data_IF_011257629342
#
_entry.id   IF_011257629342
#
_cell.length_a   1.000
_cell.length_b   1.000
_cell.length_c   1.000
_cell.angle_alpha   90.00
_cell.angle_beta   90.00
_cell.angle_gamma   90.00
#
_symmetry.space_group_name_H-M   'P 1'
#
loop_
_entity.id
_entity.type
_entity.pdbx_description
1 polymer ?
#
# COMPACT_ATOMS: atom_id res chain seq x y z
N UNK A 1 -11.46 -49.34 -65.14
CA UNK A 1 -10.84 -49.76 -66.34
C UNK A 1 -9.30 -49.22 -66.29
N UNK A 2 -8.13 -50.12 -66.02
CA UNK A 2 -7.17 -49.85 -66.38
C UNK A 2 -6.01 -48.22 -65.78
N UNK A 3 -5.72 -48.25 -64.83
CA UNK A 3 -4.05 -48.99 -64.70
C UNK A 3 -2.97 -47.78 -65.47
N UNK A 4 -2.22 -47.08 -64.49
CA UNK A 4 -0.89 -46.53 -65.05
C UNK A 4 -0.09 -46.83 -63.41
N UNK A 5 0.66 -47.27 -63.23
CA UNK A 5 2.17 -47.27 -62.61
C UNK A 5 2.97 -47.36 -63.91
N UNK A 6 4.60 -47.71 -63.24
CA UNK A 6 5.20 -47.28 -62.36
C UNK A 6 6.07 -46.43 -62.85
N UNK A 7 6.98 -45.50 -61.69
CA UNK A 7 8.68 -45.96 -61.79
C UNK A 7 9.00 -45.10 -60.60
N UNK A 8 9.68 -46.03 -59.88
CA UNK A 8 10.30 -46.05 -58.46
C UNK A 8 12.10 -45.38 -59.24
N UNK A 9 12.91 -44.47 -57.96
CA UNK A 9 14.02 -44.24 -57.82
C UNK A 9 14.43 -44.16 -56.66
N UNK A 10 15.12 -45.25 -55.79
CA UNK A 10 15.47 -44.89 -54.64
C UNK A 10 17.05 -44.12 -54.30
N UNK A 11 17.05 -43.11 -53.49
CA UNK A 11 18.31 -42.18 -53.59
C UNK A 11 18.71 -42.09 -51.85
N UNK A 12 19.52 -42.59 -51.49
CA UNK A 12 20.19 -43.21 -50.13
C UNK A 12 20.02 -42.07 -49.11
N UNK A 13 19.78 -43.38 -47.76
CA UNK A 13 20.31 -42.41 -46.25
C UNK A 13 21.49 -41.68 -46.27
N UNK A 14 21.04 -40.48 -45.25
CA UNK A 14 21.75 -40.22 -44.25
C UNK A 14 21.16 -39.01 -43.06
N UNK A 15 21.31 -39.99 -41.92
CA UNK A 15 21.05 -39.32 -40.75
C UNK A 15 22.08 -38.83 -39.93
N UNK A 16 22.19 -37.11 -40.10
CA UNK A 16 23.51 -36.58 -38.73
C UNK A 16 22.36 -35.40 -38.27
N UNK A 17 22.67 -35.94 -36.55
CA UNK A 17 22.06 -34.96 -35.85
C UNK A 17 23.31 -33.63 -35.67
N UNK A 18 22.57 -32.34 -35.83
CA UNK A 18 23.10 -31.21 -35.40
C UNK A 18 22.55 -29.95 -34.81
N UNK A 19 22.25 -29.88 -33.22
CA UNK A 19 21.69 -28.40 -33.07
C UNK A 19 22.00 -27.49 -33.64
N UNK A 20 21.26 -26.44 -33.84
CA UNK A 20 21.25 -24.79 -33.19
C UNK A 20 20.96 -24.06 -33.89
N UNK A 21 19.73 -23.47 -32.93
CA UNK A 21 19.22 -21.71 -32.47
C UNK A 21 18.94 -21.35 -33.52
N UNK A 22 17.47 -20.52 -33.60
CA UNK A 22 17.22 -19.39 -33.66
C UNK A 22 16.43 -19.08 -34.99
N UNK A 23 14.91 -18.56 -35.17
CA UNK A 23 14.27 -17.56 -34.35
C UNK A 23 12.50 -17.99 -34.79
N UNK A 24 11.64 -17.60 -33.64
CA UNK A 24 10.28 -17.58 -33.98
C UNK A 24 10.37 -15.95 -33.02
N UNK A 25 9.96 -15.10 -34.11
CA UNK A 25 9.41 -13.52 -33.42
C UNK A 25 7.95 -14.30 -33.19
N UNK A 26 7.05 -14.07 -32.30
CA UNK A 26 5.75 -14.30 -32.10
C UNK A 26 5.26 -13.15 -30.50
N UNK A 27 4.34 -12.07 -31.23
CA UNK A 27 4.32 -10.94 -30.41
C UNK A 27 3.44 -11.06 -29.15
N UNK A 28 4.25 -10.79 -28.14
CA UNK A 28 3.82 -10.59 -26.69
C UNK A 28 2.52 -8.86 -26.93
N UNK A 29 1.06 -9.31 -26.69
CA UNK A 29 0.36 -8.26 -26.72
C UNK A 29 1.07 -7.56 -25.07
N UNK A 30 1.10 -6.42 -25.29
CA UNK A 30 1.80 -5.33 -23.87
C UNK A 30 0.09 -5.29 -23.01
N UNK A 31 -0.29 -6.49 -21.79
CA UNK A 31 -1.04 -5.90 -20.92
C UNK A 31 -0.10 -5.01 -19.92
N UNK A 32 -0.83 -3.94 -19.54
CA UNK A 32 0.05 -2.92 -19.29
C UNK A 32 0.08 -3.11 -17.53
N UNK A 33 1.01 -3.60 -16.93
CA UNK A 33 1.09 -3.65 -15.55
C UNK A 33 1.63 -3.09 -15.15
N UNK A 34 1.25 -2.24 -14.38
CA UNK A 34 1.30 -0.50 -13.23
C UNK A 34 0.38 -0.88 -12.59
N UNK A 35 0.48 -1.14 -10.93
CA UNK A 35 1.40 -0.59 -10.19
C UNK A 35 1.68 -1.40 -9.20
N UNK A 36 2.72 -1.05 -8.49
CA UNK A 36 2.99 -2.05 -6.62
C UNK A 36 3.27 -3.93 -7.03
N UNK A 37 4.17 -4.29 -7.85
CA UNK A 37 4.97 -5.55 -7.72
C UNK A 37 6.62 -5.17 -8.50
N UNK A 38 7.24 -4.54 -7.73
CA UNK A 38 8.77 -4.76 -8.30
C UNK A 38 9.46 -3.82 -6.97
N UNK A 39 10.26 -4.68 -6.04
CA UNK A 39 11.82 -4.23 -5.47
C UNK A 39 11.37 -3.41 -4.11
N UNK A 40 10.36 -3.28 -3.62
CA UNK A 40 10.88 -2.73 -2.10
C UNK A 40 11.19 -4.31 -0.95
N UNK A 41 12.20 -3.74 -0.67
CA UNK A 41 12.53 -4.56 0.68
C UNK A 41 11.64 -4.73 1.03
N UNK A 42 10.53 -5.62 1.45
CA UNK A 42 9.77 -5.66 2.51
C UNK A 42 10.59 -5.34 4.16
N UNK A 43 11.04 -4.29 4.66
CA UNK A 43 10.71 -3.99 5.91
C UNK A 43 9.93 -5.18 6.63
N UNK A 44 11.03 -5.78 7.42
CA UNK A 44 10.37 -6.87 8.42
C UNK A 44 9.79 -7.82 8.09
N UNK A 45 10.06 -8.46 6.92
CA UNK A 45 10.12 -9.90 6.25
C UNK A 45 9.66 -11.11 7.15
N UNK A 46 11.12 -11.33 7.97
CA UNK A 46 10.58 -12.36 8.54
C UNK A 46 9.88 -12.53 9.88
N UNK A 47 9.83 -11.53 10.72
CA UNK A 47 8.60 -10.92 11.79
C UNK A 47 7.10 -10.97 10.69
N UNK A 48 7.18 -10.52 9.92
CA UNK A 48 5.96 -10.53 9.02
C UNK A 48 5.34 -12.29 8.89
N UNK A 49 6.29 -12.71 8.33
CA UNK A 49 5.85 -14.18 8.10
C UNK A 49 5.90 -14.70 9.55
N UNK A 50 6.56 -14.68 10.30
CA UNK A 50 6.27 -15.62 11.96
C UNK A 50 4.86 -14.78 12.39
N UNK A 51 4.74 -13.73 12.25
CA UNK A 51 3.78 -12.86 12.63
C UNK A 51 2.81 -13.67 11.88
N UNK A 52 2.78 -13.87 10.82
CA UNK A 52 1.62 -14.92 9.84
C UNK A 52 0.89 -15.98 9.91
N UNK A 53 2.32 -16.64 10.19
CA UNK A 53 2.04 -18.48 10.76
C UNK A 53 1.29 -18.20 11.90
N UNK A 54 1.30 -16.94 12.84
CA UNK A 54 0.32 -17.46 14.45
C UNK A 54 -1.03 -16.84 14.17
N UNK A 55 -1.46 -16.82 12.80
CA UNK A 55 -2.43 -16.25 12.62
C UNK A 55 -3.84 -17.41 12.06
N UNK A 56 -5.61 -16.83 12.47
CA UNK A 56 -6.00 -18.12 11.41
C UNK A 56 -5.62 -17.53 10.35
N UNK A 57 -5.60 -18.50 9.23
CA UNK A 57 -4.50 -18.20 7.69
C UNK A 57 -6.31 -17.73 6.78
N UNK A 58 -7.75 -18.49 7.65
CA UNK A 58 -9.00 -18.14 7.13
C UNK A 58 -9.53 -16.66 7.17
N UNK A 59 -8.87 -15.84 8.25
CA UNK A 59 -9.49 -14.85 8.86
C UNK A 59 -8.54 -13.88 7.98
N UNK A 60 -7.12 -14.08 7.75
CA UNK A 60 -6.00 -13.30 6.91
C UNK A 60 -6.56 -13.11 5.55
N UNK A 61 -6.93 -14.10 4.69
CA UNK A 61 -8.06 -14.77 3.73
C UNK A 61 -9.30 -13.70 3.60
N UNK A 62 -10.01 -13.97 4.78
CA UNK A 62 -11.04 -13.06 4.20
C UNK A 62 -10.99 -11.58 4.89
N UNK A 63 -10.03 -11.22 5.20
CA UNK A 63 -9.41 -9.84 5.81
C UNK A 63 -8.90 -8.92 4.16
N UNK A 64 -8.07 -9.98 3.45
CA UNK A 64 -7.59 -9.29 1.93
C UNK A 64 -8.61 -9.39 1.32
N UNK A 65 -10.06 -10.27 0.86
CA UNK A 65 -10.93 -10.39 0.09
C UNK A 65 -11.36 -9.26 0.63
N UNK A 66 -11.87 -8.54 1.65
CA UNK A 66 -12.54 -7.53 2.31
C UNK A 66 -12.38 -6.27 1.30
N UNK A 67 -10.86 -5.97 1.40
CA UNK A 67 -10.40 -4.99 0.70
C UNK A 67 -10.18 -4.98 -0.63
N UNK A 68 -10.45 -6.43 -1.57
CA UNK A 68 -10.04 -6.75 -2.61
C UNK A 68 -11.49 -6.54 -3.62
N UNK A 69 -12.22 -6.70 -2.51
CA UNK A 69 -13.80 -6.34 -3.32
C UNK A 69 -14.29 -4.98 -3.06
N UNK A 70 -13.43 -3.62 -2.42
CA UNK A 70 -13.70 -2.75 -2.39
C UNK A 70 -12.69 -1.90 -3.17
N UNK A 71 -11.50 -1.69 -3.39
CA UNK A 71 -10.65 -1.06 -4.23
C UNK A 71 -9.86 -1.99 -5.23
N UNK A 72 -9.48 -1.40 -6.47
CA UNK A 72 -9.07 -1.58 -8.00
C UNK A 72 -7.61 -2.46 -7.93
N UNK A 73 -7.27 -1.33 -6.53
CA UNK A 73 -5.84 -2.03 -6.36
C UNK A 73 -5.49 -1.78 -4.95
N UNK A 74 -6.27 -2.93 -4.39
CA UNK A 74 -6.07 -3.11 -2.99
C UNK A 74 -4.37 -2.75 -2.30
N UNK A 75 -4.25 -2.41 -1.00
CA UNK A 75 -3.23 -2.41 0.06
C UNK A 75 -3.07 -4.04 0.03
N UNK A 76 -1.87 -4.29 0.16
CA UNK A 76 -1.35 -5.77 0.51
C UNK A 76 -1.74 -6.51 2.12
N UNK A 77 -2.01 -7.89 2.64
CA UNK A 77 -1.80 -7.84 3.81
C UNK A 77 -1.29 -7.15 4.46
N UNK A 78 0.78 -7.02 4.22
CA UNK A 78 1.35 -6.37 5.07
C UNK A 78 1.37 -5.61 5.53
N UNK A 79 0.72 -4.50 4.13
CA UNK A 79 0.22 -3.15 4.09
C UNK A 79 -0.82 -2.52 5.44
N UNK A 80 -1.86 -3.41 5.09
CA UNK A 80 -2.89 -3.62 5.99
C UNK A 80 -2.82 -3.99 7.47
N UNK A 81 -1.18 -4.28 7.85
CA UNK A 81 -1.00 -4.84 9.46
C UNK A 81 0.04 -4.33 9.70
N UNK A 82 0.87 -4.06 9.32
CA UNK A 82 2.47 -3.30 9.58
C UNK A 82 2.00 -1.74 10.56
N UNK A 83 3.05 -2.20 11.10
CA UNK A 83 3.48 -0.78 11.73
C UNK A 83 5.09 -0.74 11.44
N UNK A 84 5.07 0.76 10.84
CA UNK A 84 6.43 1.25 10.13
C UNK A 84 6.92 2.19 10.92
N UNK A 85 6.43 2.28 12.62
CA UNK A 85 6.96 3.73 13.20
C UNK A 85 7.72 2.99 13.88
N UNK A 86 9.24 3.86 14.39
CA UNK A 86 10.12 2.96 15.26
C UNK A 86 9.70 2.91 16.40
N UNK A 87 9.88 1.46 16.99
CA UNK A 87 9.58 0.74 18.10
C UNK A 87 11.05 1.10 18.71
N UNK A 88 11.08 0.48 20.49
CA UNK A 88 12.24 0.02 21.03
C UNK A 88 12.07 -1.66 20.74
N UNK A 89 12.91 -2.47 21.21
CA UNK A 89 12.89 -3.57 21.23
C UNK A 89 11.80 -4.50 21.78
N UNK A 90 11.81 -4.18 22.90
CA UNK A 90 10.41 -5.13 23.68
C UNK A 90 8.66 -4.70 22.95
N UNK A 91 8.99 -3.35 21.85
CA UNK A 91 7.52 -3.22 21.33
C UNK A 91 7.33 -4.00 19.95
N UNK A 92 8.76 -4.84 19.22
CA UNK A 92 8.87 -5.34 18.29
C UNK A 92 7.84 -6.11 18.32
N UNK A 93 7.16 -6.64 18.98
CA UNK A 93 6.01 -8.11 18.65
C UNK A 93 5.04 -7.67 18.82
N UNK A 94 4.84 -6.24 18.98
CA UNK A 94 3.42 -5.53 18.55
C UNK A 94 3.29 -5.01 17.28
N UNK A 95 4.51 -5.23 16.60
CA UNK A 95 4.40 -4.19 14.90
C UNK A 95 2.97 -4.95 13.83
N UNK A 96 2.89 -6.08 13.52
CA UNK A 96 1.89 -6.43 12.97
C UNK A 96 0.41 -6.72 14.21
N UNK A 97 -0.76 -6.23 13.37
CA UNK A 97 -2.13 -6.50 14.51
C UNK A 97 -3.45 -6.36 12.95
N UNK A 98 -3.64 -7.56 13.45
CA UNK A 98 -5.16 -7.72 12.36
C UNK A 98 -6.05 -7.23 13.34
N UNK A 99 -7.07 -5.86 13.35
CA UNK A 99 -7.90 -5.31 13.88
C UNK A 99 -9.04 -6.77 13.83
N UNK A 100 -10.02 -6.32 14.85
CA UNK A 100 -11.61 -7.34 14.84
C UNK A 100 -12.36 -7.16 13.60
N UNK A 101 -13.14 -8.03 13.47
CA UNK A 101 -13.82 -8.01 11.96
C UNK A 101 -15.01 -6.79 11.80
N UNK A 102 -15.53 -6.81 12.95
CA UNK A 102 -16.28 -5.08 12.88
C UNK A 102 -15.85 -4.59 12.73
N UNK A 103 -14.12 -4.05 12.88
CA UNK A 103 -13.75 -2.60 12.50
C UNK A 103 -13.05 -2.57 11.06
N UNK A 104 -13.37 -3.64 10.25
CA UNK A 104 -12.47 -3.75 8.90
C UNK A 104 -13.26 -2.80 7.98
N UNK A 105 -14.71 -2.29 7.83
CA UNK A 105 -15.25 -1.36 7.71
C UNK A 105 -14.89 0.16 7.48
N UNK A 106 -14.57 0.14 8.86
CA UNK A 106 -13.90 1.56 9.45
C UNK A 106 -12.78 2.49 8.50
N UNK A 107 -11.74 1.35 8.06
CA UNK A 107 -10.52 2.15 7.34
C UNK A 107 -11.35 2.60 5.49
N UNK A 108 -12.41 2.07 5.23
CA UNK A 108 -12.79 1.90 4.02
C UNK A 108 -12.02 3.63 3.70
N UNK A 109 -13.09 4.42 4.51
CA UNK A 109 -13.02 6.26 4.11
C UNK A 109 -11.46 7.04 4.24
N UNK A 110 -11.17 6.53 5.06
CA UNK A 110 -9.58 6.91 5.36
C UNK A 110 -8.49 6.31 4.06
N UNK A 111 -8.77 5.11 3.68
CA UNK A 111 -7.78 4.50 2.58
C UNK A 111 -8.26 5.44 0.68
N UNK A 112 -9.29 5.36 0.90
CA UNK A 112 -10.00 6.27 0.14
C UNK A 112 -9.89 7.54 -0.44
N UNK A 113 -9.66 8.07 0.89
CA UNK A 113 -9.49 9.63 1.30
C UNK A 113 -7.90 9.54 0.21
N UNK A 114 -6.81 8.76 1.03
CA UNK A 114 -6.00 8.82 0.21
C UNK A 114 -5.47 8.50 -1.19
N UNK A 115 -6.01 7.57 -1.91
CA UNK A 115 -6.50 7.48 -3.15
C UNK A 115 -6.69 8.31 -3.73
N UNK A 116 -8.35 9.57 -3.13
CA UNK A 116 -8.76 10.50 -3.59
C UNK A 116 -7.22 11.49 -3.84
N UNK A 117 -6.45 12.01 -2.94
CA UNK A 117 -5.51 12.38 -2.85
C UNK A 117 -4.34 12.36 -3.71
N UNK A 118 -3.89 11.12 -4.09
CA UNK A 118 -3.44 10.58 -5.54
C UNK A 118 -4.32 11.36 -6.27
N UNK A 119 -4.92 10.50 -6.32
CA UNK A 119 -6.04 11.28 -7.83
C UNK A 119 -6.04 12.75 -8.52
N UNK A 120 -5.90 13.58 -7.36
CA UNK A 120 -6.22 14.99 -7.57
C UNK A 120 -4.80 15.32 -7.68
N UNK A 121 -3.73 14.59 -7.75
CA UNK A 121 -2.29 15.30 -7.84
C UNK A 121 -1.67 16.19 -6.88
N UNK A 122 -1.72 15.67 -5.41
CA UNK A 122 -1.46 15.90 -4.64
C UNK A 122 0.11 15.14 -4.43
N UNK A 123 0.30 14.31 -4.35
CA UNK A 123 1.53 13.59 -4.50
C UNK A 123 1.38 12.52 -5.91
N UNK A 124 2.56 12.49 -6.39
CA UNK A 124 2.26 11.63 -7.50
C UNK A 124 2.23 9.88 -6.50
N UNK A 125 3.15 9.42 -5.80
CA UNK A 125 2.87 7.97 -4.90
C UNK A 125 2.32 8.32 -3.41
N UNK A 126 2.45 6.94 -2.70
CA UNK A 126 2.67 7.16 -1.55
C UNK A 126 2.92 5.71 -1.13
N UNK A 127 3.16 5.46 0.23
CA UNK A 127 3.71 4.60 0.71
C UNK A 127 3.10 4.59 2.94
N UNK A 128 1.98 3.91 3.04
CA UNK A 128 1.38 3.00 3.88
C UNK A 128 2.48 2.88 4.84
N UNK A 129 2.44 3.91 6.32
CA UNK A 129 3.04 3.67 7.68
C UNK A 129 2.55 2.62 8.39
N UNK A 130 1.01 2.95 8.99
CA UNK A 130 0.23 1.81 9.56
C UNK A 130 -1.18 2.28 9.58
N UNK A 131 -2.01 1.52 9.96
CA UNK A 131 -3.51 1.39 9.45
C UNK A 131 -3.99 0.88 11.12
N UNK A 132 -4.19 -0.15 11.21
CA UNK A 132 -4.65 -0.20 12.63
C UNK A 132 -3.60 -0.52 13.73
N UNK A 133 -3.88 -0.57 14.84
CA UNK A 133 -3.06 -0.34 16.07
C UNK A 133 -4.04 -0.70 17.24
N UNK A 134 -2.99 -2.38 17.89
CA UNK A 134 -3.51 -2.68 19.01
C UNK A 134 -3.22 -1.78 19.90
N UNK A 135 -3.95 -2.00 21.21
CA UNK A 135 -3.61 -1.52 22.78
C UNK A 135 -2.41 -0.94 22.77
N UNK A 136 -1.85 -2.00 22.50
CA UNK A 136 -0.04 -1.69 23.34
C UNK A 136 0.83 -1.41 21.84
N UNK A 137 0.48 -1.71 20.52
CA UNK A 137 1.21 -0.63 19.86
C UNK A 137 0.74 0.71 19.19
N UNK A 138 -0.11 0.75 19.99
CA UNK A 138 -0.42 2.49 20.20
C UNK A 138 0.52 2.87 21.29
N UNK A 139 0.37 1.78 22.40
CA UNK A 139 1.76 2.64 23.46
C UNK A 139 2.85 2.69 22.83
N UNK A 140 3.10 1.67 22.42
CA UNK A 140 4.64 1.73 21.83
C UNK A 140 4.82 2.66 20.75
N UNK A 141 3.82 3.12 20.15
CA UNK A 141 3.65 3.98 19.15
C UNK A 141 3.67 5.42 19.65
N UNK A 142 3.60 5.72 21.36
CA UNK A 142 2.99 6.97 22.19
C UNK A 142 2.55 7.66 21.27
N UNK A 143 1.22 6.74 21.12
CA UNK A 143 0.14 6.92 20.41
C UNK A 143 -0.96 7.54 21.29
N UNK A 144 -1.96 8.49 21.02
CA UNK A 144 -2.89 9.06 21.98
C UNK A 144 -4.15 8.08 22.37
N UNK A 145 -4.62 8.13 23.90
CA UNK A 145 -5.29 7.44 24.11
C UNK A 145 -6.82 7.23 23.45
N UNK A 146 -7.11 8.32 22.90
CA UNK A 146 -8.33 8.64 22.01
C UNK A 146 -7.51 8.52 20.38
N UNK A 147 -6.60 7.67 20.17
CA UNK A 147 -6.32 7.44 19.02
C UNK A 147 -7.05 6.82 18.06
N UNK A 148 -7.26 7.31 16.97
CA UNK A 148 -8.00 6.71 15.67
C UNK A 148 -7.46 5.52 15.15
N UNK A 149 -6.41 4.89 15.25
CA UNK A 149 -5.72 3.37 14.56
C UNK A 149 -6.30 2.56 15.57
N UNK A 150 -6.48 2.69 17.04
CA UNK A 150 -7.29 2.14 18.07
C UNK A 150 -8.78 1.39 17.83
N UNK A 151 -9.16 1.45 16.44
CA UNK A 151 -10.67 1.53 15.89
C UNK A 151 -10.13 1.16 14.65
N UNK A 152 -9.34 1.38 13.73
CA UNK A 152 -8.90 0.64 12.62
C UNK A 152 -9.72 2.14 11.58
N UNK A 153 -9.67 3.49 11.73
CA UNK A 153 -10.56 4.78 11.13
C UNK A 153 -9.28 5.59 10.65
N UNK A 154 -7.94 5.56 10.92
CA UNK A 154 -6.68 6.07 10.24
C UNK A 154 -5.56 5.06 9.88
N UNK A 155 -5.56 6.18 9.01
CA UNK A 155 -4.40 6.21 7.79
C UNK A 155 -2.86 7.03 8.22
N UNK A 156 -1.83 6.20 8.59
CA UNK A 156 -0.67 7.05 8.40
C UNK A 156 0.50 6.91 7.64
N UNK A 157 0.66 7.87 6.28
CA UNK A 157 1.32 7.51 5.46
C UNK A 157 2.34 8.44 5.13
N UNK A 158 3.31 8.61 3.53
CA UNK A 158 4.11 9.16 3.46
C UNK A 158 4.27 9.91 2.10
N UNK A 159 3.69 10.83 1.74
CA UNK A 159 3.83 11.05 0.27
C UNK A 159 4.99 10.87 -0.19
N UNK A 160 5.23 10.45 -1.88
CA UNK A 160 6.63 10.18 -2.57
C UNK A 160 6.27 10.80 -4.01
N UNK A 161 7.50 11.12 -4.68
CA UNK A 161 7.15 11.47 -6.20
C UNK A 161 7.44 10.78 -6.50
N UNK A 162 7.29 11.13 -7.88
CA UNK A 162 7.24 10.10 -9.53
C UNK A 162 8.80 8.92 -9.40
N UNK A 163 9.18 9.15 -8.43
CA UNK A 163 10.61 8.09 -8.52
C UNK A 163 11.00 7.75 -7.26
N UNK A 164 9.55 7.54 -6.58
CA UNK A 164 9.26 6.53 -5.56
C UNK A 164 10.25 7.09 -4.21
N UNK A 165 10.91 8.52 -4.05
CA UNK A 165 11.21 9.20 -2.97
C UNK A 165 10.45 10.45 -2.19
N UNK A 166 11.14 10.62 -0.99
CA UNK A 166 10.34 11.61 -0.20
C UNK A 166 10.95 13.11 -1.17
N UNK A 167 9.71 14.03 -0.89
CA UNK A 167 9.49 14.89 -1.79
C UNK A 167 10.70 16.08 -0.75
N UNK A 168 11.65 16.94 -1.74
CA UNK A 168 12.63 17.51 -1.18
C UNK A 168 12.14 18.77 -0.05
N UNK A 169 10.75 19.27 -0.02
CA UNK A 169 10.53 20.35 0.30
C UNK A 169 8.70 19.63 0.93
N UNK A 170 9.14 19.56 2.40
CA UNK A 170 8.23 19.61 3.21
C UNK A 170 6.92 20.47 3.45
N UNK A 171 7.59 21.15 3.73
CA UNK A 171 6.69 22.54 3.91
C UNK A 171 5.92 22.80 2.50
N UNK A 172 6.67 22.56 1.26
CA UNK A 172 5.52 22.87 0.32
C UNK A 172 4.44 21.62 0.13
N UNK A 173 4.58 20.51 1.14
CA UNK A 173 3.83 19.20 0.70
C UNK A 173 2.75 19.41 1.95
N UNK A 174 3.12 20.11 3.38
CA UNK A 174 2.27 20.53 4.18
C UNK A 174 1.02 21.52 3.41
N UNK A 175 1.18 22.57 3.08
CA UNK A 175 0.74 23.39 2.19
C UNK A 175 -0.38 22.63 1.26
N UNK A 176 0.11 22.19 0.37
CA UNK A 176 -0.92 21.64 0.09
C UNK A 176 -1.93 20.88 0.29
N UNK A 177 -1.92 20.13 1.33
CA UNK A 177 -2.44 19.03 2.22
C UNK A 177 -3.03 20.01 2.87
N UNK A 178 -2.69 21.14 3.80
CA UNK A 178 -3.43 22.60 4.45
C UNK A 178 -4.58 22.72 3.44
N UNK A 179 -4.34 23.01 2.06
CA UNK A 179 -5.11 23.30 0.92
C UNK A 179 -6.50 23.01 0.92
N UNK A 180 -6.14 21.54 0.82
CA UNK A 180 -6.59 20.39 0.96
C UNK A 180 -7.88 20.50 2.46
N UNK A 181 -7.40 20.74 3.24
CA UNK A 181 -8.41 20.34 4.70
C UNK A 181 -9.24 21.57 4.56
N UNK A 182 -8.70 22.99 4.34
CA UNK A 182 -9.21 24.35 4.11
C UNK A 182 -10.59 24.29 3.51
N UNK A 183 -9.87 23.40 2.12
CA UNK A 183 -11.35 23.52 1.02
C UNK A 183 -12.08 22.09 1.40
N UNK A 184 -12.01 21.57 1.57
CA UNK A 184 -12.83 20.10 1.86
C UNK A 184 -13.03 19.34 3.34
N UNK A 185 -12.37 19.85 4.03
CA UNK A 185 -12.01 18.94 5.72
C UNK A 185 -13.27 19.02 6.38
N UNK A 186 -13.86 19.76 6.10
CA UNK A 186 -15.83 20.14 6.78
C UNK A 186 -16.72 19.35 6.53
N UNK A 187 -16.50 18.85 5.16
CA UNK A 187 -17.43 18.20 4.65
C UNK A 187 -16.99 17.16 4.67
N UNK A 188 -15.74 16.67 4.56
CA UNK A 188 -15.26 15.31 4.75
C UNK A 188 -14.99 14.96 6.28
N UNK A 189 -14.97 15.66 7.02
CA UNK A 189 -15.00 15.04 8.73
C UNK A 189 -13.49 14.70 8.55
N UNK A 190 -12.63 15.34 7.96
CA UNK A 190 -11.10 15.08 7.88
C UNK A 190 -10.48 15.54 9.22
N UNK A 191 -9.81 14.72 9.55
CA UNK A 191 -8.89 14.86 10.62
C UNK A 191 -7.31 14.94 9.68
N UNK A 192 -6.58 15.73 9.91
CA UNK A 192 -5.46 15.69 9.29
C UNK A 192 -4.23 15.79 10.31
N UNK A 193 -3.02 14.95 10.79
CA UNK A 193 -1.95 15.55 11.39
C UNK A 193 -0.93 15.44 10.25
N UNK A 194 -0.17 16.23 10.59
CA UNK A 194 1.19 16.99 10.13
C UNK A 194 2.45 16.84 11.55
N UNK A 195 3.09 15.39 10.75
CA UNK A 195 4.32 14.97 12.04
C UNK A 195 5.46 15.64 11.74
N UNK A 196 5.71 16.12 10.46
CA UNK A 196 7.42 16.78 9.99
C UNK A 196 7.58 15.31 9.09
N UNK A 197 8.99 15.75 8.22
CA UNK A 197 9.61 14.32 7.16
C UNK A 197 8.22 13.95 6.32
N UNK A 198 7.38 14.70 6.18
CA UNK A 198 6.68 13.88 5.27
C UNK A 198 5.85 13.14 5.98
N UNK A 199 6.02 12.75 6.93
CA UNK A 199 4.82 11.75 7.69
C UNK A 199 3.14 12.63 8.16
N UNK A 200 2.09 11.80 7.72
CA UNK A 200 1.19 12.01 8.09
C UNK A 200 0.11 11.36 8.24
N UNK A 201 -1.06 11.96 9.16
CA UNK A 201 -2.04 11.25 9.70
C UNK A 201 -3.22 11.66 8.93
N UNK A 202 -4.17 10.48 8.58
CA UNK A 202 -5.38 10.79 7.89
C UNK A 202 -6.72 10.37 8.53
N UNK A 203 -7.96 10.46 9.18
CA UNK A 203 -9.38 9.91 9.26
C UNK A 203 -10.15 10.87 8.89
N UNK A 204 -11.12 10.25 9.16
CA UNK A 204 -12.63 10.57 8.65
C UNK A 204 -13.33 10.90 9.93
N UNK A 205 -13.30 10.80 11.27
CA UNK A 205 -13.43 10.92 12.52
C UNK A 205 -14.36 12.15 12.71
N UNK A 206 -13.87 13.49 12.12
CA UNK A 206 -14.09 14.60 12.49
C UNK A 206 -13.16 16.00 11.72
N UNK A 207 -13.50 16.98 11.94
CA UNK A 207 -12.99 18.41 11.08
C UNK A 207 -11.57 18.97 12.28
N UNK A 208 -10.60 18.32 12.27
CA UNK A 208 -9.61 18.96 13.29
C UNK A 208 -8.03 19.03 12.13
N UNK A 209 -7.25 19.86 13.03
CA UNK A 209 -5.65 19.23 12.63
C UNK A 209 -4.76 19.52 13.64
N UNK A 210 -3.71 18.84 13.86
CA UNK A 210 -2.39 19.32 14.78
C UNK A 210 -1.25 18.92 14.25
N UNK A 211 0.17 19.41 14.35
CA UNK A 211 1.11 19.39 14.29
C UNK A 211 2.16 18.31 14.79
N UNK A 212 3.59 18.29 14.90
CA UNK A 212 4.34 17.90 15.91
C UNK A 212 4.07 17.90 17.12
N UNK A 213 3.27 18.62 18.02
CA UNK A 213 3.13 18.56 19.49
C UNK A 213 2.12 17.85 19.60
N UNK A 214 1.41 16.76 18.56
CA UNK A 214 -0.07 16.09 18.90
C UNK A 214 -1.39 16.69 19.43
N UNK A 215 -1.29 18.18 18.89
CA UNK A 215 -2.36 19.39 19.31
C UNK A 215 -2.14 20.15 18.28
N UNK A 216 -3.36 21.11 18.27
CA UNK A 216 -4.28 21.93 17.05
C UNK A 216 -2.87 23.27 16.85
N UNK A 217 -2.46 23.78 18.49
CA UNK A 217 -1.31 25.03 18.29
C UNK A 217 -0.29 24.43 17.33
N UNK A 218 -0.15 23.21 17.17
CA UNK A 218 1.71 23.23 17.02
C UNK A 218 0.91 22.82 14.83
N UNK A 219 -0.28 22.98 14.69
CA UNK A 219 -0.84 22.50 13.24
C UNK A 219 -0.18 23.34 12.24
N UNK A 220 0.74 23.42 11.23
CA UNK A 220 1.06 24.35 10.21
C UNK A 220 -0.29 24.72 9.70
N UNK A 221 -1.63 24.02 9.38
CA UNK A 221 -2.82 24.65 8.81
C UNK A 221 -3.23 25.54 9.42
N UNK A 222 -3.35 25.78 10.87
CA UNK A 222 -3.54 27.21 11.65
C UNK A 222 -2.60 28.45 11.25
N UNK A 223 -1.35 27.90 10.85
CA UNK A 223 -0.76 29.49 11.14
C UNK A 223 -1.22 30.08 10.17
N UNK A 224 -1.20 31.52 10.12
CA UNK A 224 -2.17 32.70 9.53
C UNK A 224 -0.23 33.46 8.58
#
# INVERSE_FOLDING_TARGET
MKKFTPVLAIGLISALTGCDSKQSISESAAVSETTQTQSETLEYRDAFDAWKQSQNPQTLLAYEDYFKAHFKQPPSLYVLTVNTHPFEQDCEQYRFALPPKQMWHNLLPALQLVEQLQQQGIFAEYKIVSVYRSPEANHCARGAKASKHLNNYAVDFKPLDESLQPYADDAAMDQKLCAFLHKHGQKLHLGLGLYGKQRYHIDRQGYRTWGVGYGSATSPCLKK
#
